data_IF_904799507915
#
_entry.id   IF_904799507915
#
_cell.length_a   1.000
_cell.length_b   1.000
_cell.length_c   1.000
_cell.angle_alpha   90.00
_cell.angle_beta   90.00
_cell.angle_gamma   90.00
#
_symmetry.space_group_name_H-M   'P 1'
#
loop_
_entity.id
_entity.type
_entity.pdbx_description
1 polymer ?
#
# COMPACT_ATOMS: atom_id res chain seq x y z
N UNK A 1 6.19 22.71 17.49
CA UNK A 1 7.71 21.51 17.09
C UNK A 1 6.71 20.41 16.22
N UNK A 2 7.44 20.00 15.20
CA UNK A 2 6.96 18.76 14.68
C UNK A 2 6.86 17.68 15.13
N UNK A 3 6.16 16.57 15.76
CA UNK A 3 6.37 15.27 15.86
C UNK A 3 5.93 14.46 15.47
N UNK A 4 5.92 13.08 15.10
CA UNK A 4 4.90 11.90 14.61
C UNK A 4 3.74 12.25 14.93
N UNK A 5 2.85 12.09 13.84
CA UNK A 5 1.76 12.30 13.30
C UNK A 5 0.82 10.92 13.94
N UNK A 6 0.28 10.23 14.74
CA UNK A 6 -0.51 8.85 14.76
C UNK A 6 -1.98 9.28 13.93
N UNK A 7 -2.08 8.45 13.00
CA UNK A 7 -3.44 8.90 12.40
C UNK A 7 -4.43 8.04 12.68
N UNK A 8 -5.90 9.15 12.95
CA UNK A 8 -7.10 7.87 13.14
C UNK A 8 -7.57 7.73 11.20
N UNK A 9 -7.85 6.78 11.08
CA UNK A 9 -8.24 6.12 10.29
C UNK A 9 -9.66 6.53 8.99
N UNK A 10 -9.58 6.51 7.89
CA UNK A 10 -10.85 6.28 7.74
C UNK A 10 -11.64 4.93 7.21
N UNK A 11 -12.64 4.88 8.04
CA UNK A 11 -13.15 3.08 7.44
C UNK A 11 -14.04 2.83 6.26
N UNK A 12 -13.77 2.35 5.49
CA UNK A 12 -14.94 2.41 4.35
C UNK A 12 -15.71 0.71 4.80
N UNK A 13 -17.29 0.89 4.44
CA UNK A 13 -17.91 -0.53 4.37
C UNK A 13 -17.68 -1.44 3.46
N UNK A 14 -17.40 -2.29 2.97
CA UNK A 14 -17.75 -3.34 1.64
C UNK A 14 -18.60 -4.69 1.73
N UNK A 15 -19.19 -4.65 0.51
CA UNK A 15 -20.67 -5.85 1.17
C UNK A 15 -19.34 -7.47 1.37
N UNK A 16 -17.74 -7.43 0.51
CA UNK A 16 -16.79 -8.44 1.55
C UNK A 16 -16.26 -8.21 2.23
N UNK A 17 -16.62 -6.79 2.71
CA UNK A 17 -15.80 -6.79 4.16
C UNK A 17 -16.24 -7.48 5.70
N UNK A 18 -14.92 -7.86 6.32
CA UNK A 18 -15.08 -8.80 7.66
C UNK A 18 -14.58 -7.61 8.74
N UNK A 19 -14.06 -8.78 9.72
CA UNK A 19 -14.12 -8.40 11.04
C UNK A 19 -12.33 -8.18 11.73
N UNK A 20 -11.68 -9.02 10.74
CA UNK A 20 -10.12 -8.92 11.00
C UNK A 20 -9.30 -7.18 11.38
N UNK A 21 -9.90 -6.32 11.06
CA UNK A 21 -9.53 -5.10 11.35
C UNK A 21 -9.58 -5.42 12.96
N UNK A 22 -10.41 -5.40 13.40
CA UNK A 22 -11.27 -5.49 14.52
C UNK A 22 -10.66 -6.63 15.91
N UNK A 23 -10.73 -8.10 15.35
CA UNK A 23 -10.01 -9.16 15.96
C UNK A 23 -8.69 -9.44 16.36
N UNK A 24 -7.75 -8.22 15.13
CA UNK A 24 -6.48 -8.99 14.91
C UNK A 24 -5.48 -7.61 15.16
N UNK A 25 -6.36 -6.22 15.16
CA UNK A 25 -5.49 -5.26 15.52
C UNK A 25 -6.16 -4.03 16.69
N UNK A 26 -7.45 -4.95 16.93
CA UNK A 26 -8.43 -3.91 17.85
C UNK A 26 -8.75 -2.84 17.38
N UNK A 27 -8.81 -2.99 16.41
CA UNK A 27 -9.55 -1.12 15.59
C UNK A 27 -11.14 -0.94 15.65
N UNK A 28 -11.29 0.19 16.14
CA UNK A 28 -12.85 0.26 16.28
C UNK A 28 -13.66 0.95 15.08
N UNK A 29 -13.98 -0.30 13.86
CA UNK A 29 -14.48 -0.45 12.92
C UNK A 29 -16.02 -0.12 13.18
N UNK A 30 -17.16 0.15 12.40
CA UNK A 30 -18.22 0.49 12.36
C UNK A 30 -19.33 -0.01 12.60
N UNK A 31 -18.79 -1.54 11.42
CA UNK A 31 -19.64 -2.57 11.07
C UNK A 31 -18.39 -3.89 11.43
N UNK A 32 -19.39 -4.88 10.81
CA UNK A 32 -19.20 -6.31 10.52
C UNK A 32 -18.59 -6.75 9.44
N UNK A 33 -18.89 -5.37 8.68
CA UNK A 33 -18.50 -5.49 6.75
C UNK A 33 -17.71 -4.02 6.82
N UNK A 34 -16.50 -3.68 7.74
CA UNK A 34 -15.49 -3.09 7.34
C UNK A 34 -14.70 -3.24 6.52
N UNK A 35 -14.49 -3.12 5.13
CA UNK A 35 -13.30 -3.82 4.06
C UNK A 35 -12.04 -3.19 4.02
N UNK A 36 -12.22 -1.70 4.57
CA UNK A 36 -10.77 -0.94 4.38
C UNK A 36 -10.97 -0.01 5.83
N UNK A 37 -9.43 0.08 6.02
CA UNK A 37 -9.02 0.62 6.53
C UNK A 37 -7.90 1.80 5.96
N UNK A 38 -8.29 3.64 5.69
CA UNK A 38 -7.29 4.01 5.32
C UNK A 38 -6.57 4.63 6.07
N UNK A 39 -5.36 4.41 6.18
CA UNK A 39 -5.07 4.67 7.38
C UNK A 39 -4.17 5.89 7.26
N UNK A 40 -3.00 6.11 5.57
CA UNK A 40 -2.74 7.51 5.36
C UNK A 40 -3.28 7.84 4.31
N UNK A 41 -4.14 9.16 4.72
CA UNK A 41 -5.22 9.58 3.11
C UNK A 41 -5.62 10.56 2.96
N UNK A 42 -5.15 11.00 1.70
CA UNK A 42 -5.60 12.88 1.84
C UNK A 42 -6.93 12.97 0.34
N UNK A 43 -7.11 11.43 -0.21
CA UNK A 43 -8.00 11.35 -1.21
C UNK A 43 -8.99 11.95 -0.66
N UNK A 44 -10.24 12.65 -1.83
CA UNK A 44 -11.19 13.13 -1.20
C UNK A 44 -12.62 12.30 -0.15
N UNK A 45 -12.40 11.29 -1.22
CA UNK A 45 -13.22 10.06 -0.88
C UNK A 45 -13.30 9.29 0.46
N UNK A 46 -12.63 9.97 1.07
CA UNK A 46 -11.61 9.04 2.57
C UNK A 46 -10.61 9.74 3.70
N UNK A 47 -11.03 10.79 4.46
CA UNK A 47 -9.53 11.36 4.78
C UNK A 47 -9.49 11.16 6.05
N UNK A 48 -7.40 10.51 6.51
CA UNK A 48 -7.45 10.02 7.25
C UNK A 48 -6.89 11.43 8.61
N UNK A 49 -7.12 11.21 9.67
CA UNK A 49 -6.81 12.46 10.58
C UNK A 49 -5.83 12.66 11.45
N UNK A 50 -5.36 13.13 12.17
CA UNK A 50 -4.20 13.50 13.37
C UNK A 50 -5.17 14.66 14.06
N UNK A 51 -5.02 14.72 15.42
CA UNK A 51 -5.81 15.20 16.70
C UNK A 51 -6.56 16.08 15.75
N UNK A 52 -8.00 15.54 14.67
CA UNK A 52 -8.95 16.13 14.73
C UNK A 52 -9.26 17.37 13.51
N UNK A 53 -7.31 16.94 12.80
CA UNK A 53 -6.88 17.86 12.01
C UNK A 53 -7.18 16.78 10.49
N UNK A 54 -7.82 16.85 9.63
CA UNK A 54 -7.30 15.97 8.48
C UNK A 54 -5.80 16.08 8.04
N UNK A 55 -5.46 15.07 7.27
CA UNK A 55 -4.30 15.05 6.28
C UNK A 55 -3.82 15.86 5.33
N UNK A 56 -5.17 16.63 4.57
CA UNK A 56 -4.89 17.94 3.87
C UNK A 56 -4.87 19.21 4.98
N UNK A 57 -5.72 18.87 5.72
CA UNK A 57 -5.49 20.75 6.48
C UNK A 57 -3.98 20.57 7.03
N UNK A 58 -3.49 19.38 7.61
CA UNK A 58 -2.15 19.36 8.33
C UNK A 58 -1.23 19.75 7.30
N UNK A 59 -1.56 19.43 6.09
CA UNK A 59 -0.64 19.46 4.73
C UNK A 59 -0.60 20.79 4.42
N UNK A 60 -1.78 21.70 4.15
CA UNK A 60 -1.36 23.12 4.26
C UNK A 60 -1.09 24.01 5.75
N UNK A 61 -0.95 23.17 7.07
CA UNK A 61 -0.37 23.87 7.69
C UNK A 61 1.13 23.89 7.73
N UNK A 62 1.63 22.93 7.56
CA UNK A 62 3.17 22.41 7.47
C UNK A 62 4.01 22.37 6.40
N UNK A 63 3.28 22.39 5.32
CA UNK A 63 3.85 22.35 3.91
C UNK A 63 5.30 21.62 3.64
N UNK A 64 6.20 21.47 3.10
CA UNK A 64 7.10 21.37 2.91
C UNK A 64 7.74 20.88 4.14
N UNK A 65 7.54 20.97 5.36
CA UNK A 65 7.62 20.52 6.82
C UNK A 65 7.24 19.14 6.80
N UNK A 66 5.92 19.33 6.57
CA UNK A 66 5.07 17.57 7.31
C UNK A 66 6.33 16.45 5.71
N UNK A 67 5.97 17.00 4.07
CA UNK A 67 5.66 16.14 3.05
C UNK A 67 7.10 16.19 2.50
N UNK A 68 7.52 16.84 2.61
CA UNK A 68 9.35 17.21 1.92
C UNK A 68 9.59 17.77 0.58
N UNK A 69 10.63 18.27 0.20
CA UNK A 69 10.76 19.09 -1.17
C UNK A 69 10.71 17.93 -2.11
N UNK A 70 10.51 16.77 -2.03
CA UNK A 70 10.27 15.22 -3.42
C UNK A 70 8.80 15.51 -3.73
N UNK A 71 7.53 16.07 -3.05
CA UNK A 71 6.51 15.98 -3.32
C UNK A 71 6.27 17.68 -3.86
N UNK A 72 5.49 17.45 -4.73
CA UNK A 72 5.29 18.68 -5.79
C UNK A 72 3.78 18.93 -6.29
N UNK A 73 3.13 18.13 -6.03
CA UNK A 73 1.77 18.37 -6.33
C UNK A 73 0.81 17.90 -5.14
N UNK A 74 -0.05 17.33 -5.78
CA UNK A 74 -1.21 16.30 -3.92
C UNK A 74 -0.43 15.27 -3.50
N UNK A 75 -0.62 14.73 -2.71
CA UNK A 75 0.02 14.35 -1.84
C UNK A 75 -0.44 12.42 -1.97
N UNK A 76 0.95 12.02 -2.33
CA UNK A 76 1.19 11.17 -3.66
C UNK A 76 0.82 9.60 -3.10
N UNK A 77 0.23 8.97 -1.85
CA UNK A 77 0.12 7.77 -1.51
C UNK A 77 -1.33 7.55 -0.76
N UNK A 78 -1.92 6.73 -0.73
CA UNK A 78 -3.09 6.20 -0.29
C UNK A 78 -2.61 4.17 0.85
N UNK A 79 -2.34 4.54 1.79
CA UNK A 79 -2.07 2.94 2.79
C UNK A 79 -3.48 2.54 3.39
N UNK A 80 -3.59 1.30 2.75
CA UNK A 80 -4.80 0.60 3.71
C UNK A 80 -4.01 -0.33 4.85
N UNK A 81 -5.56 -0.79 5.27
CA UNK A 81 -5.50 -2.31 5.64
C UNK A 81 -6.86 -2.76 5.19
N UNK A 82 -6.72 -3.94 4.73
CA UNK A 82 -7.96 -4.59 4.03
C UNK A 82 -8.14 -5.37 4.56
N UNK A 83 -9.51 -5.97 4.71
CA UNK A 83 -10.17 -6.94 5.08
C UNK A 83 -11.07 -7.72 4.33
N UNK A 84 -10.62 -8.50 3.76
CA UNK A 84 -11.23 -9.54 2.91
C UNK A 84 -12.02 -10.77 2.96
N UNK A 85 -12.92 -10.36 4.08
CA UNK A 85 -13.76 -12.01 4.34
C UNK A 85 -14.17 -12.66 2.70
N UNK A 86 -14.12 -11.79 1.99
CA UNK A 86 -14.96 -12.56 0.84
C UNK A 86 -13.59 -12.04 -0.19
N UNK A 87 -13.96 -12.94 -1.44
CA UNK A 87 -13.00 -12.27 -2.83
C UNK A 87 -13.43 -10.84 -3.17
N UNK A 88 -12.54 -10.11 -3.57
CA UNK A 88 -13.02 -8.85 -4.37
C UNK A 88 -12.87 -9.19 -5.52
N UNK A 89 -13.65 -8.29 -6.26
CA UNK A 89 -13.65 -8.20 -7.35
C UNK A 89 -12.22 -8.61 -8.73
N UNK A 90 -12.06 -9.25 -9.35
CA UNK A 90 -11.14 -9.25 -10.34
C UNK A 90 -11.05 -7.47 -11.44
N UNK A 91 -9.93 -6.99 -11.06
CA UNK A 91 -9.78 -5.47 -10.95
C UNK A 91 -8.81 -5.19 -11.91
N UNK A 92 -8.25 -4.32 -12.65
CA UNK A 92 -7.35 -3.79 -13.04
C UNK A 92 -7.20 -1.82 -13.14
N UNK A 93 -6.11 -1.61 -12.95
CA UNK A 93 -5.90 0.08 -12.55
C UNK A 93 -4.78 0.59 -13.95
N UNK A 94 -5.38 2.07 -14.52
CA UNK A 94 -4.83 2.66 -15.42
C UNK A 94 -3.43 3.08 -14.93
N UNK A 95 -2.32 3.29 -15.38
CA UNK A 95 -1.42 4.38 -15.42
C UNK A 95 -1.55 5.62 -15.10
N UNK A 96 -0.66 6.69 -14.52
CA UNK A 96 -0.68 7.74 -14.82
C UNK A 96 -1.01 8.72 -16.24
N UNK A 97 -0.74 8.11 -17.38
CA UNK A 97 -0.82 8.50 -18.64
C UNK A 97 -2.41 8.72 -18.91
N UNK A 98 -3.16 7.04 -18.60
CA UNK A 98 -4.41 6.82 -19.00
C UNK A 98 -5.21 7.64 -18.00
N UNK A 99 -4.98 7.38 -16.63
CA UNK A 99 -6.01 8.35 -15.83
C UNK A 99 -6.04 9.43 -15.70
N UNK A 100 -5.11 10.20 -16.24
CA UNK A 100 -4.82 12.22 -16.69
C UNK A 100 -5.62 12.20 -18.04
N UNK A 101 -5.33 11.16 -18.85
CA UNK A 101 -6.04 11.71 -20.73
C UNK A 101 -8.04 11.34 -20.53
N UNK A 102 -8.15 10.36 -19.74
CA UNK A 102 -9.63 9.43 -19.57
C UNK A 102 -10.67 9.98 -18.32
N UNK A 103 -9.61 9.69 -17.51
CA UNK A 103 -10.53 10.19 -16.18
C UNK A 103 -10.50 12.08 -15.57
N UNK A 104 -9.33 12.82 -15.46
CA UNK A 104 -8.61 13.59 -14.89
C UNK A 104 -8.39 13.46 -14.02
N UNK A 105 -8.04 12.33 -13.27
CA UNK A 105 -7.43 12.13 -12.35
C UNK A 105 -5.78 12.54 -12.42
N UNK A 106 -5.09 12.53 -11.43
CA UNK A 106 -3.76 13.17 -11.32
C UNK A 106 -2.90 11.82 -11.48
N UNK A 107 -3.48 10.84 -10.97
CA UNK A 107 -2.51 9.69 -10.55
C UNK A 107 -3.04 8.45 -11.23
N UNK A 108 -2.88 7.31 -11.85
CA UNK A 108 -2.89 6.29 -12.11
C UNK A 108 -2.85 5.33 -10.29
N UNK A 109 -2.65 4.15 -10.81
CA UNK A 109 -2.98 2.79 -9.34
C UNK A 109 -1.93 1.27 -9.48
N UNK A 110 -0.72 2.16 -9.25
CA UNK A 110 0.39 1.49 -9.07
C UNK A 110 0.37 0.85 -7.50
N UNK A 111 0.35 0.06 -6.86
CA UNK A 111 0.04 -0.81 -5.99
C UNK A 111 1.44 -1.66 -5.30
N UNK A 112 1.30 -2.25 -4.43
CA UNK A 112 1.88 -3.43 -3.17
C UNK A 112 1.34 -3.63 -2.27
N UNK A 113 1.07 -5.26 -2.10
CA UNK A 113 0.44 -5.65 -1.33
C UNK A 113 1.40 -6.71 -0.20
N UNK A 114 1.20 -6.86 1.06
CA UNK A 114 1.65 -7.55 1.85
C UNK A 114 0.09 -8.73 2.94
N UNK A 115 0.78 -9.30 2.79
CA UNK A 115 -0.26 -10.42 3.42
C UNK A 115 -0.09 -10.43 4.97
N UNK A 116 -1.20 -9.73 5.71
CA UNK A 116 -0.99 -9.99 7.32
C UNK A 116 -1.40 -10.99 8.22
N UNK A 117 -2.83 -11.25 7.70
CA UNK A 117 -3.62 -12.81 8.40
C UNK A 117 -3.70 -13.18 6.84
N UNK A 118 -3.60 -14.53 6.68
CA UNK A 118 -4.66 -15.28 5.90
C UNK A 118 -4.49 -16.74 6.23
N UNK A 119 -6.00 -17.32 5.62
CA UNK A 119 -6.27 -18.76 6.44
C UNK A 119 -5.09 -19.98 5.51
N UNK A 120 -4.78 -21.27 5.89
CA UNK A 120 -4.27 -21.72 5.17
C UNK A 120 -4.55 -22.11 4.15
N UNK A 121 -3.77 -22.41 2.69
CA UNK A 121 -4.42 -22.74 1.09
C UNK A 121 -5.09 -21.21 0.66
N UNK A 122 -4.58 -19.92 1.25
CA UNK A 122 -5.26 -18.80 0.54
C UNK A 122 -4.68 -18.50 -0.49
N UNK A 123 -5.23 -17.93 -1.07
CA UNK A 123 -5.14 -17.76 -3.10
C UNK A 123 -5.28 -16.53 -3.57
N UNK A 124 -4.93 -15.43 -4.17
CA UNK A 124 -5.24 -14.36 -4.86
C UNK A 124 -4.98 -14.17 -6.36
N UNK A 125 -5.62 -13.39 -6.97
CA UNK A 125 -5.42 -13.17 -8.44
C UNK A 125 -4.50 -12.59 -8.77
N UNK A 126 -3.25 -12.95 -9.70
CA UNK A 126 -2.14 -12.44 -10.09
C UNK A 126 -1.47 -11.94 -11.24
N UNK A 127 -2.42 -11.76 -12.52
CA UNK A 127 -2.24 -11.73 -13.81
C UNK A 127 -3.51 -12.66 -14.78
N UNK A 128 -3.07 -12.90 -16.18
CA UNK A 128 -4.18 -13.82 -16.65
C UNK A 128 -3.22 -14.55 -17.70
N UNK A 129 -3.61 -15.69 -18.38
CA UNK A 129 -2.72 -16.86 -18.89
C UNK A 129 -3.28 -16.36 -20.92
N UNK A 130 -3.99 -15.57 -20.79
CA UNK A 130 -4.29 -15.36 -22.34
C UNK A 130 -4.34 -13.59 -22.89
N UNK A 131 -4.05 -13.49 -24.76
CA UNK A 131 -3.91 -11.90 -24.95
C UNK A 131 -5.36 -11.42 -24.54
N UNK A 132 -5.23 -10.19 -25.01
CA UNK A 132 -5.77 -9.27 -24.88
C UNK A 132 -7.69 -9.69 -26.10
N UNK A 133 -7.35 -10.20 -26.85
CA UNK A 133 -8.41 -10.43 -28.41
C UNK A 133 -9.09 -11.91 -27.24
N UNK A 134 -8.44 -12.75 -26.94
CA UNK A 134 -9.04 -13.83 -26.46
C UNK A 134 -9.82 -13.52 -24.95
N UNK A 135 -8.83 -12.82 -24.41
CA UNK A 135 -9.61 -12.11 -23.02
C UNK A 135 -11.02 -11.28 -23.26
N UNK A 136 -11.09 -10.62 -24.54
CA UNK A 136 -12.45 -10.04 -24.91
C UNK A 136 -13.13 -10.47 -25.51
N UNK A 137 -13.15 -11.66 -25.65
CA UNK A 137 -14.18 -12.96 -26.37
C UNK A 137 -14.97 -14.06 -25.43
N UNK A 138 -13.22 -14.25 -24.14
CA UNK A 138 -14.03 -15.34 -23.09
C UNK A 138 -15.11 -14.35 -22.14
N UNK A 139 -14.65 -13.06 -21.98
CA UNK A 139 -15.40 -12.25 -21.10
C UNK A 139 -16.68 -12.40 -21.69
N UNK A 140 -16.81 -12.49 -23.07
CA UNK A 140 -18.56 -11.95 -23.98
C UNK A 140 -19.32 -13.57 -23.37
N UNK A 141 -18.74 -14.43 -23.56
CA UNK A 141 -18.91 -16.12 -23.03
C UNK A 141 -19.21 -15.83 -21.67
N UNK A 142 -18.59 -15.17 -20.52
CA UNK A 142 -18.87 -15.53 -19.36
C UNK A 142 -17.82 -16.47 -18.64
N UNK A 143 -16.28 -16.71 -19.46
CA UNK A 143 -15.34 -17.42 -19.10
C UNK A 143 -14.36 -16.76 -18.35
N UNK A 144 -13.98 -15.74 -18.08
CA UNK A 144 -12.98 -14.99 -17.99
C UNK A 144 -11.76 -15.77 -16.45
N UNK A 145 -12.75 -16.47 -15.76
CA UNK A 145 -12.53 -16.93 -14.52
C UNK A 145 -11.60 -18.64 -14.55
N UNK A 146 -12.02 -18.80 -16.01
CA UNK A 146 -10.62 -20.04 -16.56
C UNK A 146 -9.15 -19.33 -16.92
N UNK A 147 -9.09 -17.98 -17.20
CA UNK A 147 -7.73 -17.51 -17.40
C UNK A 147 -7.56 -16.45 -16.14
N UNK A 148 -7.97 -16.74 -15.35
CA UNK A 148 -7.32 -16.01 -14.04
C UNK A 148 -6.14 -16.88 -13.45
N UNK A 149 -5.12 -16.49 -12.94
CA UNK A 149 -3.84 -16.66 -12.97
C UNK A 149 -3.84 -16.91 -11.30
N UNK A 150 -4.33 -17.94 -10.33
CA UNK A 150 -4.32 -17.70 -8.83
C UNK A 150 -2.95 -18.33 -8.54
N UNK A 151 -2.63 -17.63 -7.61
CA UNK A 151 -1.16 -17.98 -6.72
C UNK A 151 -1.75 -17.99 -5.25
N UNK A 152 -0.71 -18.98 -4.97
CA UNK A 152 -0.66 -19.14 -3.19
C UNK A 152 -0.14 -18.47 -2.46
N UNK A 153 -0.50 -18.45 -1.67
CA UNK A 153 -0.24 -16.94 -0.53
C UNK A 153 0.05 -17.32 0.90
N UNK A 154 1.01 -16.71 1.75
CA UNK A 154 1.13 -17.20 3.11
C UNK A 154 1.50 -15.59 3.80
N UNK A 155 1.58 -15.69 4.59
CA UNK A 155 1.79 -14.02 5.73
C UNK A 155 3.34 -14.00 5.17
N UNK A 156 3.60 -12.78 5.53
CA UNK A 156 5.03 -12.15 4.83
C UNK A 156 5.16 -11.94 3.67
N UNK A 157 4.35 -12.71 2.32
CA UNK A 157 4.50 -12.54 1.21
C UNK A 157 4.13 -11.01 1.18
N UNK A 158 4.81 -11.06 -0.36
CA UNK A 158 4.83 -8.97 -0.80
C UNK A 158 4.29 -9.66 -2.49
N UNK A 159 3.45 -8.76 -3.23
CA UNK A 159 3.09 -8.45 -4.19
C UNK A 159 3.66 -7.24 -4.41
N UNK A 160 3.83 -7.15 -5.41
CA UNK A 160 4.25 -5.78 -6.61
C UNK A 160 3.33 -5.70 -7.62
N UNK A 161 2.27 -4.67 -7.90
CA UNK A 161 0.99 -5.04 -8.82
C UNK A 161 1.08 -3.37 -9.32
N UNK A 162 1.60 -3.69 -10.67
CA UNK A 162 1.60 -2.23 -11.40
C UNK A 162 0.38 -1.83 -12.49
N UNK A 163 0.52 -1.07 -12.52
CA UNK A 163 -1.11 -0.37 -13.07
C UNK A 163 -0.74 -1.28 -14.62
N UNK A 164 -1.88 -2.36 -15.36
CA UNK A 164 -2.14 -2.87 -16.73
C UNK A 164 -2.46 -3.99 -15.68
N UNK A 165 -1.51 -4.92 -14.25
CA UNK A 165 -2.24 -5.97 -14.24
C UNK A 165 -3.35 -6.66 -13.42
N UNK A 166 -4.22 -7.36 -14.21
CA UNK A 166 -5.27 -7.68 -13.70
C UNK A 166 -4.95 -8.61 -12.30
N UNK A 167 -5.51 -8.02 -11.32
CA UNK A 167 -5.97 -9.10 -9.85
C UNK A 167 -6.77 -8.79 -8.87
N UNK A 168 -7.20 -9.97 -7.89
CA UNK A 168 -7.91 -9.72 -7.12
C UNK A 168 -7.37 -10.03 -5.84
N UNK A 169 -7.50 -9.61 -4.69
CA UNK A 169 -7.51 -9.98 -3.12
C UNK A 169 -8.48 -11.25 -3.00
N UNK A 170 -7.97 -12.37 -2.69
CA UNK A 170 -9.11 -13.46 -2.26
C UNK A 170 -9.85 -13.64 -0.95
N UNK A 171 -9.91 -14.82 -0.71
CA UNK A 171 -11.03 -14.40 0.72
C UNK A 171 -9.91 -14.77 1.51
N UNK A 172 -10.95 -14.48 2.85
CA UNK A 172 -10.64 -14.69 4.42
C UNK A 172 -8.80 -13.84 4.41
N UNK A 173 -8.35 -12.88 4.10
CA UNK A 173 -7.09 -12.66 4.46
C UNK A 173 -7.27 -10.58 5.07
N UNK A 174 -6.05 -10.53 5.42
CA UNK A 174 -5.98 -9.34 5.71
C UNK A 174 -4.13 -9.00 5.22
N UNK A 175 -4.62 -7.76 4.12
CA UNK A 175 -3.66 -7.03 3.76
C UNK A 175 -3.20 -5.73 4.00
N UNK A 176 -2.00 -5.45 4.03
CA UNK A 176 -1.56 -4.20 3.86
C UNK A 176 -0.73 -3.65 2.28
N UNK A 177 -2.05 -2.63 2.31
CA UNK A 177 -1.88 -1.73 0.67
C UNK A 177 -0.99 -0.58 0.75
N UNK A 178 0.17 -0.08 -0.06
CA UNK A 178 0.63 1.01 -0.72
C UNK A 178 0.54 1.10 -2.07
N UNK A 179 -0.26 2.20 -2.13
CA UNK A 179 -0.55 2.64 -3.77
C UNK A 179 -0.33 4.03 -3.68
N UNK A 180 -0.78 4.56 -5.41
CA UNK A 180 -0.55 5.75 -5.56
C UNK A 180 -1.93 6.16 -5.10
N UNK A 181 -2.37 7.82 -4.55
CA UNK A 181 -3.31 7.97 -4.27
C UNK A 181 -4.47 8.54 -4.91
N UNK A 182 -5.06 7.46 -5.46
CA UNK A 182 -6.27 6.89 -6.51
C UNK A 182 -7.31 6.12 -6.09
N UNK A 183 -8.64 5.96 -6.63
CA UNK A 183 -9.47 4.77 -6.26
C UNK A 183 -10.35 4.27 -7.40
N UNK A 184 -9.24 4.43 -8.86
CA UNK A 184 -9.53 4.24 -10.26
C UNK A 184 -9.46 3.17 -9.96
N UNK A 185 -10.82 2.10 -10.26
CA UNK A 185 -10.91 1.12 -10.62
C UNK A 185 -11.58 0.23 -11.52
N UNK A 186 -11.03 -0.80 -12.48
CA UNK A 186 -11.86 -0.78 -13.54
C UNK A 186 -12.23 -2.35 -13.41
N UNK A 187 -13.48 -3.17 -13.20
CA UNK A 187 -13.80 -4.41 -12.69
C UNK A 187 -14.38 -4.88 -14.03
N UNK A 188 -13.59 -5.83 -14.05
CA UNK A 188 -13.73 -7.20 -15.01
C UNK A 188 -14.78 -8.49 -14.73
N UNK A 189 -14.99 -8.95 -13.42
CA UNK A 189 -15.82 -9.86 -12.91
C UNK A 189 -16.02 -9.68 -11.77
N UNK A 190 -16.99 -10.13 -11.25
CA UNK A 190 -17.59 -9.60 -9.73
C UNK A 190 -18.33 -10.81 -8.57
N UNK A 191 -17.74 -12.51 -9.23
CA UNK A 191 -17.84 -13.29 -8.79
C UNK A 191 -19.63 -13.48 -8.69
N UNK A 192 -20.01 -13.17 -9.43
CA UNK A 192 -21.83 -13.14 -9.68
C UNK A 192 -22.77 -12.34 -9.03
N UNK A 193 -21.43 -11.06 -8.34
CA UNK A 193 -22.30 -10.01 -7.83
C UNK A 193 -22.78 -9.03 -8.61
N UNK A 194 -24.13 -8.43 -8.29
CA UNK A 194 -24.46 -7.61 -9.28
C UNK A 194 -23.43 -6.19 -8.94
N UNK A 195 -22.41 -6.15 -9.76
CA UNK A 195 -21.30 -4.58 -9.73
C UNK A 195 -21.75 -4.18 -11.29
N UNK A 196 -21.05 -2.74 -11.21
CA UNK A 196 -20.58 -2.56 -12.31
C UNK A 196 -19.52 -2.87 -13.21
N UNK A 197 -19.11 -3.29 -14.44
CA UNK A 197 -18.45 -3.60 -14.62
C UNK A 197 -17.68 -2.66 -15.83
N UNK A 198 -16.37 -2.75 -15.96
CA UNK A 198 -16.12 -1.40 -17.19
C UNK A 198 -14.93 -2.20 -18.24
N UNK A 199 -15.45 -3.35 -18.70
CA UNK A 199 -14.94 -3.81 -19.54
C UNK A 199 -13.95 -3.12 -20.87
N UNK A 200 -14.62 -2.25 -21.20
CA UNK A 200 -13.71 -1.72 -22.26
C UNK A 200 -12.60 -0.83 -21.75
N UNK A 201 -12.81 0.13 -20.59
CA UNK A 201 -11.69 0.46 -20.18
C UNK A 201 -10.56 -0.34 -19.69
N UNK A 202 -11.20 -1.22 -18.86
CA UNK A 202 -10.28 -2.66 -18.13
C UNK A 202 -8.97 -2.82 -19.67
N UNK A 203 -9.89 -3.24 -20.76
CA UNK A 203 -9.36 -3.79 -21.95
C UNK A 203 -8.03 -3.02 -22.93
N UNK A 204 -8.41 -1.49 -22.23
CA UNK A 204 -7.71 -0.70 -22.60
C UNK A 204 -6.36 -0.23 -22.18
N UNK A 205 -6.24 -0.90 -20.77
CA UNK A 205 -4.90 -0.58 -19.84
C UNK A 205 -4.62 -2.25 -19.45
N UNK A 206 -5.23 -3.42 -20.01
CA UNK A 206 -4.28 -4.54 -19.19
C UNK A 206 -2.92 -4.88 -20.64
N UNK A 207 -2.27 -4.75 -19.46
CA UNK A 207 -1.07 -5.32 -20.08
C UNK A 207 -0.88 -6.98 -19.49
N UNK A 208 -1.12 -7.88 -20.25
CA UNK A 208 -1.44 -9.82 -20.69
C UNK A 208 -0.11 -10.07 -19.98
N UNK A 209 1.02 -9.43 -20.08
CA UNK A 209 2.63 -9.78 -19.41
C UNK A 209 2.88 -10.06 -17.96
N UNK A 210 2.08 -8.97 -17.75
CA UNK A 210 2.48 -8.44 -16.08
C UNK A 210 1.63 -9.74 -15.11
N UNK A 211 2.05 -9.92 -14.37
CA UNK A 211 1.84 -10.66 -13.24
C UNK A 211 2.91 -11.80 -12.67
N UNK A 212 2.65 -12.93 -11.90
CA UNK A 212 3.96 -13.41 -11.51
C UNK A 212 3.71 -14.29 -9.71
N UNK A 213 4.24 -13.73 -9.20
CA UNK A 213 4.72 -14.59 -7.90
C UNK A 213 4.90 -13.57 -6.58
N UNK A 214 4.62 -14.17 -5.79
CA UNK A 214 5.18 -13.51 -4.46
C UNK A 214 6.41 -13.16 -4.32
N UNK A 215 7.10 -12.21 -3.97
CA UNK A 215 8.42 -11.96 -3.93
C UNK A 215 8.65 -11.65 -2.81
N UNK A 216 10.45 -11.49 -2.06
CA UNK A 216 10.84 -11.11 -1.08
C UNK A 216 11.58 -10.13 -1.22
N UNK A 217 11.65 -9.08 0.00
CA UNK A 217 12.70 -8.22 -0.33
C UNK A 217 14.16 -8.44 0.24
N UNK A 218 15.17 -7.49 0.08
CA UNK A 218 16.24 -7.31 0.65
C UNK A 218 16.61 -7.48 2.09
N UNK A 219 16.98 -8.16 2.95
CA UNK A 219 17.12 -7.79 3.92
C UNK A 219 18.62 -7.06 4.48
N UNK A 220 18.61 -6.26 5.59
CA UNK A 220 20.08 -5.64 5.95
C UNK A 220 20.12 -5.95 7.20
N UNK A 221 20.88 -6.52 8.04
CA UNK A 221 21.00 -5.75 9.73
C UNK A 221 21.43 -4.51 10.09
N UNK A 222 20.63 -3.91 10.57
CA UNK A 222 21.23 -1.92 10.83
C UNK A 222 21.06 -2.37 12.33
N UNK A 223 22.11 -1.03 12.74
CA UNK A 223 21.70 -0.67 14.21
C UNK A 223 20.39 -1.28 14.95
N UNK A 224 20.46 -1.70 15.86
CA UNK A 224 19.48 -1.65 16.63
C UNK A 224 18.02 -3.03 15.75
N UNK A 225 18.03 -3.32 14.88
CA UNK A 225 17.49 -4.39 14.17
C UNK A 225 17.43 -4.58 12.81
N UNK A 226 16.47 -4.60 12.04
CA UNK A 226 16.50 -5.09 10.64
C UNK A 226 16.00 -4.21 9.62
N UNK A 227 16.19 -3.64 7.95
CA UNK A 227 15.31 -3.35 7.25
C UNK A 227 15.38 -4.48 6.21
N UNK A 228 13.91 -4.11 5.35
CA UNK A 228 13.81 -5.53 4.43
C UNK A 228 13.48 -4.71 3.22
N UNK A 229 14.16 -4.13 1.73
CA UNK A 229 13.80 -3.54 1.51
C UNK A 229 13.18 -4.31 0.02
N UNK A 230 11.45 -4.06 0.17
CA UNK A 230 10.71 -5.02 -0.87
C UNK A 230 10.42 -4.32 -2.00
N UNK A 231 9.75 -3.30 -2.24
CA UNK A 231 9.80 -2.55 -3.27
C UNK A 231 9.98 -1.34 -3.52
N UNK A 232 10.72 -0.96 -4.84
CA UNK A 232 11.33 0.44 -4.75
C UNK A 232 10.95 1.29 -6.12
N UNK A 233 9.40 2.02 -6.19
CA UNK A 233 9.54 2.42 -7.83
C UNK A 233 9.02 3.72 -7.86
N UNK A 234 8.96 4.57 -8.73
CA UNK A 234 8.81 5.68 -9.19
C UNK A 234 7.56 6.36 -8.51
N UNK A 235 6.04 5.54 -8.28
CA UNK A 235 5.29 6.27 -7.33
C UNK A 235 5.22 5.67 -5.63
N UNK A 236 5.79 4.87 -5.21
CA UNK A 236 6.31 4.79 -3.69
C UNK A 236 7.52 3.58 -3.39
N UNK A 237 7.69 3.67 -2.21
CA UNK A 237 8.47 2.42 -1.90
C UNK A 237 8.15 1.61 -0.81
N UNK A 238 8.68 0.61 -0.56
CA UNK A 238 8.01 -0.01 0.72
C UNK A 238 9.26 -0.57 1.21
N UNK A 239 9.17 -0.82 2.75
CA UNK A 239 10.34 -1.52 3.47
C UNK A 239 9.57 -2.12 4.44
N UNK A 240 10.21 -2.97 5.15
CA UNK A 240 9.76 -3.84 6.50
C UNK A 240 10.86 -3.33 7.39
N UNK A 241 10.71 -2.87 8.79
CA UNK A 241 11.67 -2.14 9.45
C UNK A 241 10.85 -3.30 10.89
N UNK A 242 12.15 -4.12 11.43
CA UNK A 242 11.89 -4.60 12.21
C UNK A 242 12.83 -4.82 13.37
N UNK A 243 12.87 -3.32 14.50
CA UNK A 243 13.39 -2.92 15.60
C UNK A 243 13.52 -3.72 16.58
N UNK A 244 14.60 -4.41 16.89
CA UNK A 244 14.89 -5.77 18.27
C UNK A 244 15.77 -5.05 19.31
N UNK A 245 15.59 -3.42 19.21
CA UNK A 245 16.15 -2.72 20.20
C UNK A 245 16.21 -1.31 19.77
N UNK A 246 17.00 -0.19 20.36
CA UNK A 246 17.01 1.52 19.97
C UNK A 246 17.25 1.58 18.55
N UNK A 247 16.74 1.84 17.29
CA UNK A 247 17.31 1.54 16.05
C UNK A 247 17.19 3.18 15.56
N UNK A 248 18.49 3.76 15.45
CA UNK A 248 18.77 5.26 15.10
C UNK A 248 17.70 5.13 13.29
N UNK A 249 17.08 6.68 13.23
CA UNK A 249 16.29 7.18 11.81
C UNK A 249 16.61 8.60 11.97
N UNK A 250 16.46 9.00 10.39
CA UNK A 250 16.21 10.41 10.47
C UNK A 250 15.59 10.59 9.45
N UNK A 251 14.85 11.68 8.89
CA UNK A 251 14.68 12.65 8.03
C UNK A 251 15.61 13.63 8.15
N UNK A 252 15.83 14.13 6.58
CA UNK A 252 16.61 15.05 5.83
C UNK A 252 15.85 16.33 5.11
N UNK A 253 14.39 16.54 5.56
CA UNK A 253 13.58 17.63 4.99
C UNK A 253 12.98 17.09 3.55
N UNK A 254 13.95 15.90 3.05
CA UNK A 254 13.46 16.04 1.67
C UNK A 254 12.11 15.44 1.19
N UNK A 255 12.32 14.18 2.02
CA UNK A 255 10.92 13.11 2.16
C UNK A 255 10.13 12.93 3.69
N UNK A 256 8.59 12.88 3.90
CA UNK A 256 8.12 12.14 4.70
C UNK A 256 7.92 10.68 4.94
N UNK A 257 7.93 9.91 6.07
CA UNK A 257 8.00 8.45 6.43
C UNK A 257 6.48 7.78 6.95
N UNK A 258 5.64 7.22 6.00
CA UNK A 258 4.72 6.52 6.39
C UNK A 258 5.13 5.44 6.80
N UNK A 259 4.86 5.19 8.24
CA UNK A 259 4.87 4.18 9.20
C UNK A 259 3.21 3.40 9.65
N UNK A 260 3.14 2.08 9.35
CA UNK A 260 2.21 0.79 10.14
C UNK A 260 2.29 -0.17 10.95
N UNK A 261 2.41 -0.09 11.92
CA UNK A 261 2.59 -1.05 13.02
C UNK A 261 1.88 -2.18 12.74
N UNK A 262 2.47 -3.40 12.74
CA UNK A 262 2.23 -4.95 12.66
C UNK A 262 2.35 -5.60 14.42
N UNK A 263 3.06 -5.23 14.87
CA UNK A 263 3.47 -5.17 16.92
C UNK A 263 3.55 -3.85 17.50
N UNK A 264 3.88 -3.90 18.76
CA UNK A 264 3.89 -3.01 19.46
C UNK A 264 5.43 -2.44 19.66
N UNK A 265 5.39 -1.47 20.01
CA UNK A 265 6.83 -0.59 20.32
C UNK A 265 6.86 1.07 20.48
N UNK A 266 7.50 1.43 20.34
CA UNK A 266 7.47 3.18 20.68
C UNK A 266 8.81 4.27 19.49
N UNK A 267 8.22 5.19 19.28
CA UNK A 267 8.70 5.98 18.40
C UNK A 267 9.66 7.03 19.21
N UNK A 268 10.80 7.50 19.62
CA UNK A 268 11.23 8.36 20.49
C UNK A 268 11.86 9.79 19.25
N UNK A 269 11.72 11.03 19.91
CA UNK A 269 12.63 11.92 18.83
C UNK A 269 12.83 12.77 20.23
N UNK A 270 13.48 14.26 19.32
CA UNK A 270 13.75 15.41 20.42
C UNK A 270 12.47 16.10 20.27
N UNK A 271 12.18 15.90 21.81
CA UNK A 271 10.92 16.65 22.39
C UNK A 271 9.96 15.44 22.99
N UNK A 272 10.29 13.85 22.82
CA UNK A 272 9.19 13.09 23.28
C UNK A 272 8.90 11.48 23.05
N UNK A 273 8.36 10.89 23.46
CA UNK A 273 8.36 9.26 22.84
C UNK A 273 7.02 9.37 22.83
N UNK A 274 6.82 8.21 21.81
CA UNK A 274 5.10 7.88 21.87
C UNK A 274 4.59 6.20 21.61
N UNK A 275 4.37 5.89 22.01
CA UNK A 275 4.13 4.26 22.37
C UNK A 275 3.06 3.84 20.90
N UNK A 276 3.05 2.79 20.06
CA UNK A 276 2.77 2.70 18.83
C UNK A 276 1.79 0.72 19.42
N UNK A 277 1.07 0.83 19.08
CA UNK A 277 0.66 -0.47 18.82
C UNK A 277 0.17 -1.18 17.66
N UNK A 278 0.16 -2.75 17.41
CA UNK A 278 -0.38 -3.11 15.81
C UNK A 278 -1.73 -2.51 15.78
N UNK A 279 -1.27 -2.53 14.44
CA UNK A 279 -3.00 -1.97 13.81
C UNK A 279 -2.62 -0.10 13.77
N UNK A 280 -1.57 0.32 14.20
CA UNK A 280 -1.86 1.88 14.08
C UNK A 280 -0.62 2.49 13.24
N UNK A 281 -1.09 3.74 12.40
CA UNK A 281 0.12 4.47 11.54
C UNK A 281 0.19 5.11 11.80
N UNK A 282 1.31 6.23 11.34
CA UNK A 282 1.59 7.37 12.21
C UNK A 282 2.77 8.18 10.75
N UNK A 283 2.96 9.28 10.73
CA UNK A 283 3.74 10.12 9.42
C UNK A 283 4.86 10.46 10.40
N UNK A 284 6.02 10.02 9.98
CA UNK A 284 7.25 11.17 10.86
C UNK A 284 7.55 11.83 9.36
N UNK A 285 7.38 13.26 10.11
CA UNK A 285 7.40 14.86 9.27
C UNK A 285 9.28 14.57 8.57
N UNK A 286 8.90 15.22 7.29
CA UNK A 286 10.07 15.21 6.10
C UNK A 286 11.46 16.53 7.11
N UNK A 287 10.87 17.91 8.39
CA UNK A 287 11.60 18.29 8.93
C UNK A 287 12.00 17.86 9.90
N UNK A 288 11.29 16.31 11.01
CA UNK A 288 11.50 15.79 12.20
C UNK A 288 13.01 16.33 12.69
N UNK A 289 13.52 15.52 11.68
CA UNK A 289 15.15 15.26 11.79
C UNK A 289 15.39 13.62 12.70
N UNK A 290 16.28 14.00 13.49
CA UNK A 290 16.19 12.38 13.98
C UNK A 290 15.73 12.01 14.99
N UNK A 291 15.32 10.29 15.04
CA UNK A 291 13.79 10.09 15.43
C UNK A 291 15.02 8.28 16.08
N UNK A 292 13.94 7.83 16.79
CA UNK A 292 14.35 5.94 16.70
C UNK A 292 13.08 5.17 16.75
N UNK A 293 13.40 4.26 16.89
CA UNK A 293 12.32 3.21 16.74
C UNK A 293 12.51 2.32 17.86
N UNK A 294 11.72 1.67 18.59
CA UNK A 294 12.41 0.69 19.28
C UNK A 294 11.28 -0.39 19.41
N UNK A 295 11.29 -1.65 19.69
CA UNK A 295 10.35 -2.73 19.52
C UNK A 295 9.72 -2.35 18.17
N UNK A 296 9.20 -3.92 17.99
CA UNK A 296 8.10 -3.86 16.91
C UNK A 296 8.59 -4.31 15.50
N UNK A 297 7.71 -4.45 14.71
CA UNK A 297 7.38 -4.81 13.16
C UNK A 297 6.86 -3.56 12.27
N UNK A 298 7.19 -2.68 11.42
CA UNK A 298 6.13 -1.49 10.80
C UNK A 298 6.59 -1.83 9.38
N UNK A 299 5.54 -1.66 8.64
CA UNK A 299 5.80 -1.56 7.19
C UNK A 299 5.97 0.53 6.97
N UNK A 300 6.92 0.45 6.10
CA UNK A 300 7.68 1.89 5.82
C UNK A 300 7.47 2.29 4.87
N UNK A 301 6.45 3.29 4.02
CA UNK A 301 6.37 3.86 3.12
C UNK A 301 6.65 5.11 2.94
N UNK A 302 6.71 5.44 1.37
CA UNK A 302 7.42 7.22 1.16
C UNK A 302 7.61 7.20 -0.61
N UNK A 303 7.30 8.31 -0.78
CA UNK A 303 7.58 8.79 -2.04
C UNK A 303 9.05 9.04 -2.11
N UNK A 304 9.63 8.04 -3.10
CA UNK A 304 11.17 8.27 -3.61
C UNK A 304 11.59 9.08 -4.55
N UNK A 305 12.80 9.79 -4.03
CA UNK A 305 13.54 10.28 -5.27
C UNK A 305 14.43 8.92 -5.83
N UNK A 306 14.05 8.18 -6.74
CA UNK A 306 14.38 6.82 -6.90
C UNK A 306 15.98 6.37 -7.07
N UNK A 307 16.69 7.57 -7.89
CA UNK A 307 17.73 7.56 -8.31
C UNK A 307 18.64 8.05 -7.13
N UNK A 308 18.31 8.68 -5.93
CA UNK A 308 19.15 9.06 -5.04
C UNK A 308 18.81 7.90 -3.82
N UNK A 309 17.43 7.14 -3.91
CA UNK A 309 17.35 6.15 -3.23
C UNK A 309 17.71 4.94 -3.94
N UNK A 310 18.10 4.35 -4.67
CA UNK A 310 19.29 3.57 -5.44
C UNK A 310 20.33 3.58 -4.86
N UNK A 311 21.18 4.69 -5.10
CA UNK A 311 22.27 5.58 -4.74
C UNK A 311 22.55 4.80 -2.98
N UNK A 312 21.50 5.38 -2.38
CA UNK A 312 21.30 5.32 -0.69
C UNK A 312 21.29 3.60 -0.30
N UNK A 313 20.71 2.71 -0.90
CA UNK A 313 20.38 1.27 -1.01
C UNK A 313 21.76 0.60 -1.47
N UNK A 314 22.25 1.13 -2.62
CA UNK A 314 23.34 0.15 -3.16
C UNK A 314 24.53 0.38 -2.26
N UNK A 315 24.68 1.79 -1.69
CA UNK A 315 26.12 1.64 -0.95
C UNK A 315 25.87 1.47 0.98
N UNK A 316 24.58 0.79 1.06
CA UNK A 316 24.20 0.26 2.39
C UNK A 316 24.18 -1.42 1.86
N UNK A 317 25.01 -1.86 0.55
CA UNK A 317 24.87 -3.18 -0.06
C UNK A 317 23.74 -4.20 -0.47
N UNK A 318 22.69 -3.73 -0.75
CA UNK A 318 21.36 -3.68 -1.24
C UNK A 318 21.89 -3.93 -2.92
N UNK A 319 21.19 -5.93 -3.36
CA UNK A 319 21.09 -5.74 -4.62
C UNK A 319 19.78 -5.64 -4.98
N UNK A 320 19.77 -4.48 -5.64
CA UNK A 320 18.61 -3.73 -6.27
C UNK A 320 17.57 -4.87 -7.54
N UNK A 321 18.39 -6.02 -8.33
CA UNK A 321 18.09 -7.12 -8.62
C UNK A 321 16.81 -7.64 -8.12
N UNK A 322 17.12 -7.39 -6.75
CA UNK A 322 15.87 -8.50 -5.49
C UNK A 322 15.16 -7.22 -5.21
N UNK A 323 14.97 -6.46 -5.60
CA UNK A 323 14.05 -5.28 -4.98
C UNK A 323 13.03 -5.38 -6.35
N UNK A 324 11.87 -5.03 -5.47
CA UNK A 324 10.74 -5.63 -6.52
C UNK A 324 10.42 -3.70 -7.23
N UNK A 325 9.32 -3.24 -8.06
CA UNK A 325 9.24 -2.46 -8.74
C UNK A 325 10.10 -2.07 -10.11
N UNK A 326 9.38 -1.02 -10.46
CA UNK A 326 10.14 -0.24 -11.64
C UNK A 326 10.85 0.62 -11.41
N UNK A 327 12.25 1.03 -12.32
CA UNK A 327 13.37 1.95 -12.02
C UNK A 327 13.91 2.70 -13.37
#
# INVERSE_FOLDING_TARGET
>A
MLKPLFMDPYFNEKDWGGTRLKSVYGKPIPSDHTGESWEVSAHPMGLSACEGKTLPELIAEYGAQLTGTEVTGEFPLLIKLIDAREWLSVQVHPDDAYAQRVEGDPYGKTEAWVVLDCEPGAQLVFGIDCDNETLRSEIAQGRLDEHLVKVDVKVGDVLYIPAGTVHAIGANMLIYEVQQSSDRTYRLYAWGRNAELHIDKSLDVIDPKQGGKPMKGVKLAVEGGTREVMVLDPCFALERITATGRMPMKTDGTRFYAYTAVSDGKVIWDGGEHAYRAGQSFLIPAALGEYALEGGVLYKSYYPNVEKTVAELTALGVDMAHVGGKR
#
